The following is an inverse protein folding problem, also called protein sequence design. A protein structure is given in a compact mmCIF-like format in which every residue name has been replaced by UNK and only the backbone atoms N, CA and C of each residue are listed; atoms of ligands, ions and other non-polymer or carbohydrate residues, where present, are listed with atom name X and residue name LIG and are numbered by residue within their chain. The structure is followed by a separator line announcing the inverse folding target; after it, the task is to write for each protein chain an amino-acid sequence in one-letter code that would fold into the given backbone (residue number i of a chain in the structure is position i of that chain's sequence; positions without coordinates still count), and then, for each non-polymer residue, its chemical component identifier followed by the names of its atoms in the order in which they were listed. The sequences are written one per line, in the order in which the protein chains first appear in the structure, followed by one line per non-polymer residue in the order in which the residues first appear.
data_IF_017705295846
#
_entry.id   IF_017705295846
#
_cell.length_a   1.000
_cell.length_b   1.000
_cell.length_c   1.000
_cell.angle_alpha   90.00
_cell.angle_beta   90.00
_cell.angle_gamma   90.00
#
_symmetry.space_group_name_H-M   'P 1'
#
loop_
_entity.id
_entity.type
_entity.pdbx_description
1 polymer ?
#
# COMPACT_ATOMS: atom_id res chain seq x y z
N UNK A 1 -13.82 8.22 0.69
CA UNK A 1 -12.74 7.77 0.61
C UNK A 1 -12.04 9.19 1.13
N UNK A 2 -12.99 10.51 0.91
CA UNK A 2 -12.44 11.78 1.16
C UNK A 2 -11.75 12.09 3.06
N UNK A 3 -12.77 11.39 3.76
CA UNK A 3 -13.12 11.63 5.00
C UNK A 3 -11.67 11.08 6.38
N UNK A 4 -11.17 10.15 5.40
CA UNK A 4 -9.87 9.01 5.93
C UNK A 4 -8.44 10.00 6.05
N UNK A 5 -8.45 10.81 5.16
CA UNK A 5 -7.05 11.19 5.00
C UNK A 5 -6.97 12.88 6.10
N UNK A 6 -8.30 13.41 6.28
CA UNK A 6 -8.44 14.46 7.16
C UNK A 6 -7.79 14.17 8.77
N UNK A 7 -8.59 12.97 9.45
CA UNK A 7 -8.24 13.02 10.68
C UNK A 7 -7.16 12.64 10.96
N UNK A 8 -5.94 12.27 10.25
CA UNK A 8 -4.55 11.76 10.71
C UNK A 8 -3.85 13.28 10.26
N UNK A 9 -4.24 13.57 9.50
CA UNK A 9 -3.28 15.60 9.10
C UNK A 9 -3.76 16.05 10.52
N UNK A 10 -5.30 16.11 10.78
CA UNK A 10 -5.80 16.78 11.96
C UNK A 10 -4.64 16.15 13.56
N UNK A 11 -4.71 15.05 13.35
CA UNK A 11 -3.83 14.54 14.69
C UNK A 11 -2.28 14.96 14.95
N UNK A 12 -1.66 15.16 13.35
CA UNK A 12 -0.60 15.55 13.40
C UNK A 12 -0.20 17.14 13.72
N UNK A 13 -1.12 18.01 13.01
CA UNK A 13 -1.13 19.33 13.31
C UNK A 13 -2.21 19.64 15.07
N UNK A 14 -2.84 18.88 15.43
CA UNK A 14 -2.80 18.87 17.43
C UNK A 14 -1.50 18.63 18.08
N UNK A 15 -0.67 17.24 17.59
CA UNK A 15 0.26 17.29 18.04
C UNK A 15 1.64 18.27 17.95
N UNK A 16 1.56 18.65 17.15
CA UNK A 16 2.42 20.02 17.00
C UNK A 16 1.94 21.35 17.57
N UNK A 17 1.02 21.53 17.54
CA UNK A 17 0.36 22.68 18.25
C UNK A 17 0.58 22.07 19.64
N UNK A 18 0.16 20.69 20.44
CA UNK A 18 0.44 20.89 21.77
C UNK A 18 1.76 21.18 22.27
N UNK A 19 2.71 20.53 21.30
CA UNK A 19 3.93 19.84 21.49
C UNK A 19 5.28 21.19 20.88
N UNK A 20 4.63 22.13 19.80
CA UNK A 20 5.26 23.31 19.88
C UNK A 20 6.91 22.69 18.69
N UNK A 21 6.41 21.82 18.30
CA UNK A 21 7.93 20.99 17.82
C UNK A 21 7.56 20.69 16.38
N UNK A 22 8.45 20.74 15.38
CA UNK A 22 8.49 20.49 14.10
C UNK A 22 7.87 18.25 14.11
N UNK A 23 7.52 17.82 13.64
CA UNK A 23 6.65 16.66 13.13
C UNK A 23 8.00 15.97 12.56
N UNK A 24 8.59 14.80 13.15
CA UNK A 24 9.75 13.62 12.53
C UNK A 24 10.62 14.95 12.49
N UNK A 25 11.12 15.82 13.05
CA UNK A 25 12.26 16.64 13.10
C UNK A 25 13.51 15.76 12.85
N UNK A 26 14.80 15.88 11.83
CA UNK A 26 15.44 15.79 11.21
C UNK A 26 16.04 14.41 10.97
N UNK A 27 14.85 13.59 10.76
CA UNK A 27 14.37 12.46 9.76
C UNK A 27 14.00 12.49 8.47
N UNK A 28 14.87 11.53 7.41
CA UNK A 28 14.87 11.32 6.34
C UNK A 28 13.14 11.75 5.95
N UNK A 29 12.80 12.79 4.84
CA UNK A 29 11.10 12.57 4.21
C UNK A 29 11.02 10.94 3.80
N UNK A 30 11.71 10.43 2.94
CA UNK A 30 11.43 8.76 1.96
C UNK A 30 11.60 7.65 3.62
N UNK A 31 11.83 8.03 4.80
CA UNK A 31 12.04 7.72 5.47
C UNK A 31 10.46 7.53 6.88
N UNK A 32 10.45 8.47 6.60
CA UNK A 32 9.58 9.00 7.16
C UNK A 32 8.04 8.24 6.35
N UNK A 33 8.25 8.53 5.18
CA UNK A 33 6.81 8.29 4.37
C UNK A 33 6.93 6.39 4.32
N UNK A 34 7.73 5.92 4.22
CA UNK A 34 8.28 4.86 4.31
C UNK A 34 7.33 4.09 5.50
N UNK A 35 7.59 4.67 6.84
CA UNK A 35 7.48 4.01 8.11
C UNK A 35 6.31 4.23 8.38
N UNK A 36 5.60 5.47 8.30
CA UNK A 36 4.30 5.73 7.93
C UNK A 36 3.75 4.93 7.64
N UNK A 37 3.90 4.61 6.15
CA UNK A 37 3.35 3.64 4.96
C UNK A 37 2.95 2.25 5.83
N UNK A 38 3.90 1.95 6.40
CA UNK A 38 4.39 0.67 7.02
C UNK A 38 3.52 0.14 8.10
N UNK A 39 3.11 1.71 8.83
CA UNK A 39 2.85 1.48 9.89
C UNK A 39 3.76 1.38 11.43
N UNK A 40 5.36 1.24 10.82
CA UNK A 40 5.97 0.98 11.80
C UNK A 40 6.88 2.72 12.73
N UNK A 41 6.20 3.28 12.10
CA UNK A 41 6.70 4.88 12.49
C UNK A 41 5.15 5.80 12.69
N UNK A 42 5.01 6.00 14.26
CA UNK A 42 4.33 7.40 14.88
C UNK A 42 5.29 8.19 15.60
N UNK A 43 4.53 9.70 15.68
CA UNK A 43 4.90 10.56 16.54
C UNK A 43 5.05 10.16 18.23
N UNK A 44 5.75 10.11 19.13
CA UNK A 44 5.85 9.96 20.17
C UNK A 44 4.88 10.97 20.88
N UNK A 45 4.13 10.56 21.77
CA UNK A 45 3.19 10.78 22.73
C UNK A 45 3.87 11.11 24.24
N UNK A 46 4.42 12.46 24.26
CA UNK A 46 4.70 12.93 25.82
C UNK A 46 3.91 12.65 26.79
N UNK A 47 4.20 11.52 28.02
CA UNK A 47 3.35 11.45 29.40
C UNK A 47 2.76 12.54 29.82
N UNK A 48 3.67 14.12 29.65
CA UNK A 48 2.85 14.79 30.18
C UNK A 48 2.11 15.91 29.79
N UNK A 49 1.36 15.29 28.84
CA UNK A 49 0.34 16.06 27.66
C UNK A 49 -1.42 15.71 28.53
N UNK A 50 -2.22 16.33 28.41
CA UNK A 50 -3.29 15.72 29.31
C UNK A 50 -4.13 14.65 28.61
N UNK A 51 -4.92 13.89 29.32
CA UNK A 51 -5.00 12.67 28.51
C UNK A 51 -6.46 12.36 27.19
N UNK A 52 -7.45 13.69 27.78
CA UNK A 52 -7.83 13.39 26.58
C UNK A 52 -7.13 14.05 24.83
N UNK A 53 -6.21 14.52 25.25
CA UNK A 53 -5.52 14.41 23.73
C UNK A 53 -4.44 13.97 23.34
N UNK A 54 -4.11 12.70 24.47
CA UNK A 54 -3.05 11.50 24.26
C UNK A 54 -4.58 10.53 23.36
N UNK A 55 -5.66 10.71 24.15
CA UNK A 55 -6.57 9.80 23.53
C UNK A 55 -6.88 9.94 21.69
N UNK A 56 -7.16 11.15 21.99
CA UNK A 56 -7.57 12.14 20.27
C UNK A 56 -6.59 11.86 19.59
N UNK A 57 -5.13 12.10 19.71
CA UNK A 57 -4.04 11.57 18.98
C UNK A 57 -4.10 10.14 18.14
N UNK A 58 -4.07 9.78 19.61
CA UNK A 58 -3.89 8.04 19.27
C UNK A 58 -4.92 7.73 18.12
N UNK A 59 -6.53 8.10 18.24
CA UNK A 59 -7.58 7.44 17.45
C UNK A 59 -7.22 8.06 16.18
N UNK A 60 -6.78 9.37 15.88
CA UNK A 60 -6.26 10.21 14.63
C UNK A 60 -5.12 8.79 14.01
N UNK A 61 -4.43 8.84 14.47
CA UNK A 61 -3.39 7.76 14.26
C UNK A 61 -3.44 6.45 13.74
N UNK A 62 -4.98 5.57 14.04
CA UNK A 62 -5.57 4.44 13.79
C UNK A 62 -4.93 3.69 12.66
N UNK A 63 -4.57 2.51 12.46
CA UNK A 63 -3.82 2.49 11.61
C UNK A 63 -5.08 2.08 10.54
N UNK A 64 -6.05 1.46 10.51
CA UNK A 64 -7.20 0.88 9.89
C UNK A 64 -8.06 2.41 9.90
N UNK A 65 -8.56 3.02 8.64
CA UNK A 65 -9.25 3.82 8.64
C UNK A 65 -10.87 4.03 9.28
N UNK A 66 -11.22 2.73 8.97
CA UNK A 66 -12.53 2.80 9.38
C UNK A 66 -12.75 3.04 11.12
N UNK A 67 -11.42 3.26 11.52
CA UNK A 67 -11.32 2.87 13.25
C UNK A 67 -10.86 4.85 13.79
N UNK A 68 -10.83 5.46 12.54
CA UNK A 68 -10.25 6.94 12.72
C UNK A 68 -11.73 7.85 13.64
N UNK A 69 -11.44 8.83 13.83
CA UNK A 69 -13.21 9.72 14.11
C UNK A 69 -13.33 10.26 13.34
N UNK A 70 -14.18 10.48 12.69
CA UNK A 70 -14.76 11.57 11.64
C UNK A 70 -14.78 13.07 12.29
N UNK A 71 -14.55 13.51 11.65
CA UNK A 71 -14.70 15.19 11.67
C UNK A 71 -15.35 15.79 12.72
N UNK A 72 -16.91 14.85 12.53
CA UNK A 72 -17.92 15.41 13.73
C UNK A 72 -17.42 14.68 15.55
N UNK A 73 -16.83 13.36 15.27
CA UNK A 73 -16.68 13.08 16.10
C UNK A 73 -14.91 13.84 17.04
N UNK A 74 -14.24 14.09 16.08
CA UNK A 74 -13.53 14.80 16.46
C UNK A 74 -13.48 16.32 17.59
N UNK A 75 -14.87 16.98 16.96
CA UNK A 75 -15.45 18.19 17.63
C UNK A 75 -15.96 17.94 19.14
N UNK A 76 -16.76 16.64 19.06
CA UNK A 76 -17.75 16.56 20.24
C UNK A 76 -16.56 15.59 21.34
N UNK A 77 -15.21 15.14 21.04
CA UNK A 77 -14.15 15.18 22.06
C UNK A 77 -13.45 15.99 22.21
N UNK A 78 -13.23 17.18 21.82
CA UNK A 78 -12.54 18.31 21.79
C UNK A 78 -13.67 19.19 23.07
N UNK A 79 -14.84 19.41 22.46
CA UNK A 79 -16.11 19.98 23.30
C UNK A 79 -16.46 19.10 24.46
N UNK A 80 -16.48 17.83 25.04
CA UNK A 80 -16.33 17.25 26.19
C UNK A 80 -15.50 17.14 26.73
N UNK A 81 -13.86 17.41 26.38
CA UNK A 81 -12.53 17.61 26.59
C UNK A 81 -12.14 18.70 26.93
N UNK A 82 -12.43 19.99 26.33
CA UNK A 82 -12.39 21.07 26.73
C UNK A 82 -11.83 21.66 28.07
N UNK A 83 -12.67 21.43 29.12
CA UNK A 83 -12.32 22.02 30.40
C UNK A 83 -11.43 20.54 30.91
N UNK A 84 -10.68 20.09 30.48
CA UNK A 84 -9.37 19.21 31.08
C UNK A 84 -8.27 19.89 29.80
N UNK A 85 -8.48 20.76 29.02
CA UNK A 85 -8.01 20.94 27.50
C UNK A 85 -7.46 22.61 28.10
N UNK A 86 -8.37 23.25 28.37
CA UNK A 86 -8.25 24.47 28.93
C UNK A 86 -7.44 24.93 30.33
N UNK A 87 -6.68 23.89 30.35
CA UNK A 87 -5.65 23.93 32.25
C UNK A 87 -4.87 24.89 32.38
N UNK A 88 -4.86 26.32 30.97
CA UNK A 88 -4.02 26.93 31.28
C UNK A 88 -5.23 28.43 31.02
N UNK A 89 -5.43 28.88 32.30
CA UNK A 89 -5.91 30.24 32.42
C UNK A 89 -4.46 31.41 33.08
N UNK A 90 -3.24 30.69 32.74
CA UNK A 90 -1.86 31.36 32.88
C UNK A 90 -0.89 30.67 31.69
N UNK A 91 -0.33 32.07 30.93
CA UNK A 91 0.41 31.60 29.88
C UNK A 91 1.67 30.96 30.36
N UNK A 92 2.01 31.20 31.54
CA UNK A 92 3.95 30.20 32.05
C UNK A 92 3.63 28.99 32.62
N UNK A 93 2.50 28.46 32.73
CA UNK A 93 1.95 26.94 32.82
C UNK A 93 2.05 26.41 31.58
N UNK A 94 1.46 27.17 30.82
CA UNK A 94 1.46 26.04 29.24
C UNK A 94 3.31 26.36 28.54
N UNK A 95 3.80 27.53 28.72
CA UNK A 95 5.01 27.41 28.65
C UNK A 95 5.78 26.57 28.98
N UNK A 96 5.99 25.76 30.32
CA UNK A 96 6.64 24.74 30.66
C UNK A 96 6.50 24.16 30.94
N UNK A 97 5.18 23.32 30.20
CA UNK A 97 4.30 22.29 29.68
C UNK A 97 5.01 22.16 28.62
N UNK A 98 4.73 22.96 27.36
CA UNK A 98 5.18 22.97 26.27
C UNK A 98 6.98 22.86 26.07
N UNK A 99 7.74 23.50 27.44
CA UNK A 99 9.44 23.32 27.15
C UNK A 99 9.45 21.78 27.99
N UNK A 100 8.93 21.27 28.51
CA UNK A 100 8.94 19.92 29.18
C UNK A 100 8.77 18.69 27.80
N UNK A 101 7.84 19.13 27.05
CA UNK A 101 7.01 18.42 26.14
C UNK A 101 8.37 18.19 25.02
N UNK A 102 8.70 19.73 24.70
CA UNK A 102 9.81 19.42 23.66
C UNK A 102 10.86 19.02 24.02
N UNK A 103 11.31 19.18 25.16
CA UNK A 103 12.87 18.17 25.10
C UNK A 103 12.48 16.71 25.49
N UNK A 104 11.52 15.94 26.14
CA UNK A 104 10.98 14.99 26.07
C UNK A 104 10.80 14.32 24.69
N UNK A 105 10.30 14.88 23.81
CA UNK A 105 9.70 14.70 22.57
C UNK A 105 11.35 14.67 21.33
N UNK A 106 12.59 15.90 21.89
CA UNK A 106 13.56 15.50 21.05
C UNK A 106 14.81 14.52 21.63
N UNK A 107 14.38 13.88 22.90
CA UNK A 107 15.02 13.15 23.33
C UNK A 107 14.47 11.69 22.90
N UNK A 108 13.17 11.37 22.60
CA UNK A 108 12.31 10.23 22.14
C UNK A 108 12.81 10.11 20.51
N UNK A 109 12.79 11.39 19.40
CA UNK A 109 12.80 11.56 18.42
C UNK A 109 14.36 11.09 17.74
N UNK A 110 15.54 11.23 18.83
CA UNK A 110 16.65 10.92 18.77
C UNK A 110 16.97 9.55 19.00
N UNK A 111 16.05 8.89 19.12
CA UNK A 111 16.10 7.52 19.99
C UNK A 111 15.52 6.72 19.00
N UNK A 112 15.02 7.11 17.83
CA UNK A 112 14.49 6.61 16.16
C UNK A 112 15.17 6.38 15.64
N UNK A 113 14.64 4.95 14.94
CA UNK A 113 16.21 4.05 14.05
C UNK A 113 16.41 4.72 12.97
N UNK A 114 17.16 5.13 12.64
CA UNK A 114 17.89 6.09 11.35
C UNK A 114 17.60 4.97 10.04
N UNK A 115 16.22 4.66 9.43
CA UNK A 115 15.71 3.99 8.45
C UNK A 115 16.96 4.74 7.45
N UNK A 116 18.28 3.55 6.95
CA UNK A 116 18.68 3.74 5.94
C UNK A 116 18.02 3.41 4.78
N UNK A 117 18.21 5.09 4.10
CA UNK A 117 17.36 5.45 2.69
C UNK A 117 18.14 4.00 1.91
N UNK A 118 19.27 4.04 1.71
CA UNK A 118 19.95 2.93 0.59
C UNK A 118 19.19 1.28 0.87
N UNK A 119 18.67 1.11 2.65
CA UNK A 119 18.37 -0.05 2.56
C UNK A 119 16.58 -0.10 2.07
N UNK A 120 15.48 0.79 2.39
CA UNK A 120 14.61 0.98 1.75
C UNK A 120 14.31 0.60 0.24
N UNK A 121 15.86 1.33 -0.75
CA UNK A 121 15.49 1.09 -1.57
C UNK A 121 15.91 0.29 -2.65
N UNK A 122 16.98 -0.72 -1.67
CA UNK A 122 17.33 -2.18 -2.20
C UNK A 122 15.97 -2.95 -2.24
N UNK A 123 15.45 -3.12 -0.75
CA UNK A 123 13.90 -3.45 -0.61
C UNK A 123 12.57 -3.30 -1.65
N UNK A 124 12.68 -2.06 -1.97
CA UNK A 124 11.77 -1.55 -2.84
C UNK A 124 12.29 -2.20 -4.52
N UNK A 125 13.52 -2.18 -4.45
CA UNK A 125 14.24 -2.66 -5.42
C UNK A 125 14.17 -4.16 -5.87
N UNK A 126 14.33 -4.97 -5.26
CA UNK A 126 13.74 -6.40 -4.49
C UNK A 126 12.36 -6.76 -5.35
N UNK A 127 11.82 -6.18 -4.08
CA UNK A 127 10.10 -6.25 -4.25
C UNK A 127 9.78 -6.12 -5.99
N UNK A 128 9.93 -4.81 -6.36
CA UNK A 128 10.20 -4.83 -8.03
C UNK A 128 10.21 -5.60 -8.57
N UNK A 129 11.41 -6.07 -8.66
CA UNK A 129 11.81 -7.11 -9.26
C UNK A 129 11.48 -8.71 -9.22
N UNK A 130 10.96 -9.07 -8.10
CA UNK A 130 10.65 -10.58 -7.90
C UNK A 130 8.93 -10.19 -8.46
N UNK A 131 8.30 -8.82 -8.70
CA UNK A 131 7.00 -8.94 -9.52
C UNK A 131 6.69 -9.22 -10.69
N UNK A 132 8.09 -8.46 -11.47
CA UNK A 132 8.48 -8.38 -12.66
C UNK A 132 8.21 -9.72 -12.68
N UNK A 133 9.31 -10.66 -12.03
CA UNK A 133 9.86 -11.62 -12.71
C UNK A 133 8.67 -12.94 -12.71
N UNK A 134 7.72 -12.37 -11.57
CA UNK A 134 6.31 -12.80 -11.61
C UNK A 134 5.16 -12.63 -12.54
N UNK A 135 5.23 -11.68 -13.20
CA UNK A 135 4.77 -11.62 -14.32
C UNK A 135 5.37 -11.64 -15.59
N UNK A 136 6.57 -11.79 -15.72
CA UNK A 136 7.28 -12.45 -16.73
C UNK A 136 7.48 -14.09 -16.89
N UNK A 137 7.15 -14.78 -15.52
CA UNK A 137 6.62 -15.98 -15.86
C UNK A 137 5.43 -16.66 -16.45
N UNK A 138 4.26 -15.42 -15.65
CA UNK A 138 3.21 -16.04 -16.13
C UNK A 138 2.81 -15.80 -17.57
N UNK A 139 3.64 -14.58 -18.06
CA UNK A 139 3.46 -14.50 -19.60
C UNK A 139 4.04 -15.33 -20.36
N UNK A 140 5.47 -16.47 -20.59
CA UNK A 140 5.92 -17.10 -21.03
C UNK A 140 4.97 -18.48 -20.79
N UNK A 141 4.35 -18.96 -19.30
CA UNK A 141 3.71 -19.75 -19.67
C UNK A 141 2.53 -19.45 -20.57
N UNK A 142 1.66 -18.68 -20.52
CA UNK A 142 0.82 -18.36 -21.55
C UNK A 142 0.91 -18.53 -22.79
N UNK A 143 2.12 -17.65 -23.12
CA UNK A 143 2.80 -18.17 -24.64
C UNK A 143 3.05 -19.78 -25.10
N UNK A 144 3.70 -20.68 -23.97
CA UNK A 144 3.60 -21.82 -24.01
C UNK A 144 2.64 -22.80 -23.85
N UNK A 145 1.73 -22.17 -23.29
CA UNK A 145 0.09 -22.74 -23.79
C UNK A 145 -0.41 -22.77 -25.30
N UNK A 146 -0.24 -21.67 -25.56
CA UNK A 146 -0.86 -21.11 -26.57
C UNK A 146 -0.01 -21.75 -28.29
N UNK A 147 1.81 -21.74 -27.86
CA UNK A 147 2.24 -22.62 -28.63
C UNK A 147 1.85 -23.81 -28.98
N UNK A 148 1.38 -24.80 -28.01
CA UNK A 148 1.01 -26.14 -27.68
C UNK A 148 -0.18 -26.06 -27.95
N UNK A 149 -0.68 -25.58 -27.99
CA UNK A 149 -2.37 -25.82 -28.56
C UNK A 149 -2.11 -25.59 -30.29
N UNK A 150 -1.69 -24.38 -30.48
CA UNK A 150 -1.07 -24.09 -31.85
C UNK A 150 -0.50 -25.73 -32.74
N UNK A 151 0.14 -25.68 -32.23
CA UNK A 151 0.98 -27.03 -32.96
C UNK A 151 -0.13 -28.55 -32.71
N UNK A 152 -0.52 -28.62 -31.65
CA UNK A 152 -1.71 -29.48 -31.60
C UNK A 152 -3.20 -29.24 -32.93
N UNK A 153 -3.52 -27.82 -33.34
CA UNK A 153 -4.34 -27.94 -34.62
C UNK A 153 -3.66 -28.18 -35.99
N UNK A 154 -2.09 -27.70 -35.87
CA UNK A 154 -1.50 -27.57 -36.86
C UNK A 154 -1.14 -28.97 -37.51
N UNK A 155 -1.05 -30.03 -36.57
CA UNK A 155 -1.44 -31.38 -36.68
C UNK A 155 -2.03 -32.00 -36.88
N UNK A 156 -3.40 -32.03 -37.11
CA UNK A 156 -5.06 -32.59 -36.55
C UNK A 156 -5.17 -31.63 -37.97
N UNK A 157 -5.01 -30.56 -38.73
CA UNK A 157 -5.18 -29.85 -40.58
C UNK A 157 -4.04 -31.04 -40.97
N UNK A 158 -3.11 -31.40 -40.57
CA UNK A 158 -1.85 -32.26 -41.94
C UNK A 158 -3.13 -33.84 -41.58
N UNK A 159 -2.99 -34.22 -40.69
CA UNK A 159 -3.93 -35.46 -40.57
C UNK A 159 -4.73 -35.22 -41.62
N UNK A 160 -5.82 -34.51 -41.60
CA UNK A 160 -7.18 -34.08 -42.36
C UNK A 160 -6.75 -33.74 -43.91
N UNK A 161 -6.16 -33.16 -43.83
CA UNK A 161 -5.50 -33.20 -45.49
C UNK A 161 -5.17 -33.89 -45.72
N UNK A 162 -4.30 -35.49 -45.26
CA UNK A 162 -3.99 -36.22 -46.20
C UNK A 162 -5.02 -37.36 -46.05
N UNK A 163 -6.16 -37.10 -45.18
CA UNK A 163 -7.37 -37.95 -45.49
C UNK A 163 -8.21 -37.99 -46.30
N UNK A 164 -8.27 -36.57 -46.75
CA UNK A 164 -8.97 -35.73 -48.02
C UNK A 164 -8.24 -35.89 -49.05
N UNK A 165 -7.09 -36.21 -49.93
CA UNK A 165 -6.35 -36.43 -50.81
C UNK A 165 -6.76 -37.85 -50.80
N UNK A 166 -6.54 -38.66 -49.91
CA UNK A 166 -6.43 -40.34 -50.00
C UNK A 166 -7.80 -40.74 -50.47
N UNK A 167 -9.52 -40.30 -49.93
CA UNK A 167 -10.53 -39.71 -50.27
C UNK A 167 -10.71 -39.77 -51.63
N UNK A 168 -10.12 -38.48 -52.31
CA UNK A 168 -10.35 -38.01 -53.53
C UNK A 168 -9.71 -38.62 -54.81
N UNK A 169 -7.80 -39.20 -54.14
CA UNK A 169 -8.31 -41.07 -54.96
C UNK A 169 -9.04 -42.15 -55.19
N UNK A 170 -9.27 -42.02 -54.37
CA UNK A 170 -10.09 -43.86 -53.98
C UNK A 170 -11.62 -42.99 -54.81
N UNK A 171 -12.20 -41.86 -55.08
CA UNK A 171 -13.35 -41.48 -55.59
C UNK A 171 -12.93 -41.73 -57.22
N UNK A 172 -11.45 -40.97 -57.63
CA UNK A 172 -11.13 -41.81 -59.13
C UNK A 172 -10.70 -42.69 -59.28
N UNK A 173 -10.33 -43.36 -58.97
CA UNK A 173 -10.47 -44.64 -58.85
C UNK A 173 -11.51 -45.41 -58.94
N UNK A 174 -12.80 -45.25 -58.36
CA UNK A 174 -14.25 -45.87 -58.19
C UNK A 174 -14.64 -45.06 -59.97
N UNK A 175 -14.51 -43.70 -59.99
CA UNK A 175 -15.05 -42.94 -61.30
C UNK A 175 -14.64 -44.09 -62.66
N UNK A 176 -13.50 -44.13 -62.68
CA UNK A 176 -12.16 -44.85 -63.28
C UNK A 176 -13.16 -46.18 -63.93
N UNK A 177 -13.33 -47.40 -62.66
CA UNK A 177 -13.88 -48.45 -62.84
C UNK A 177 -15.46 -48.59 -62.99
N UNK A 178 -16.67 -47.54 -62.82
CA UNK A 178 -17.63 -47.27 -63.22
C UNK A 178 -17.73 -46.68 -65.00
N UNK A 179 -16.55 -45.89 -65.37
CA UNK A 179 -16.72 -45.50 -66.76
C UNK A 179 -16.19 -46.89 -67.93
N UNK A 180 -15.59 -48.35 -67.05
CA UNK A 180 -14.98 -49.64 -67.72
C UNK A 180 -16.17 -50.70 -68.04
N UNK A 181 -17.48 -50.75 -67.22
CA UNK A 181 -17.84 -51.36 -67.08
C UNK A 181 -19.34 -50.91 -67.65
N UNK A 182 -19.45 -50.09 -68.61
CA UNK A 182 -20.49 -49.85 -69.91
C UNK A 182 -19.78 -49.89 -70.60
#
# INVERSE_FOLDING_TARGET
MKTIFFSRSFGIILWEMVTCTVPYNKIDPIAVMWGVAKGTLKLPIPPSIPEGFKLLMTMCWEQQPSNRPSFQQIIKHLDIKTPEIILFEQEQEYAELTHICSTEINENLSKLPTIDISSILQLTNDQLMEKRKEELQQITDIRRCYEIRTQQINTLYIELKSLMIQLEEREQVIKKKEHLNF
#
